data_IF_429869777892
#
_entry.id   IF_429869777892
#
_cell.length_a   1.000
_cell.length_b   1.000
_cell.length_c   1.000
_cell.angle_alpha   90.00
_cell.angle_beta   90.00
_cell.angle_gamma   90.00
#
_symmetry.space_group_name_H-M   'P 1'
#
loop_
_entity.id
_entity.type
_entity.pdbx_description
1 polymer ?
#
# COMPACT_ATOMS: atom_id res chain seq x y z
N UNK A 1 6.04 9.99 -21.31
CA UNK A 1 5.22 10.50 -20.29
C UNK A 1 5.89 11.78 -20.24
N UNK A 2 5.36 12.80 -19.99
CA UNK A 2 5.88 14.56 -19.91
C UNK A 2 6.00 14.70 -18.82
N UNK A 3 7.46 14.57 -18.28
CA UNK A 3 8.23 15.38 -17.51
C UNK A 3 7.96 16.46 -16.68
N UNK A 4 7.56 17.24 -17.62
CA UNK A 4 6.90 19.35 -17.50
C UNK A 4 5.41 18.76 -16.54
N UNK A 5 5.06 18.15 -16.57
CA UNK A 5 3.41 17.74 -16.17
C UNK A 5 3.55 17.16 -14.90
N UNK A 6 4.53 17.04 -14.26
CA UNK A 6 4.75 16.77 -12.75
C UNK A 6 4.86 17.51 -11.72
N UNK A 7 3.81 17.89 -10.90
CA UNK A 7 3.39 18.45 -9.72
C UNK A 7 4.80 18.81 -8.75
N UNK A 8 5.55 17.95 -8.72
CA UNK A 8 6.39 17.10 -8.16
C UNK A 8 7.86 18.04 -8.75
N UNK A 9 8.56 18.27 -7.09
CA UNK A 9 10.07 19.27 -7.71
C UNK A 9 10.69 17.84 -7.99
N UNK A 10 11.13 17.39 -9.01
CA UNK A 10 12.31 16.54 -9.43
C UNK A 10 14.08 17.00 -8.89
N UNK A 11 14.12 16.14 -7.62
CA UNK A 11 15.57 16.39 -7.57
C UNK A 11 16.04 15.04 -6.41
N UNK A 12 17.43 14.73 -7.29
CA UNK A 12 17.68 13.61 -5.75
C UNK A 12 17.75 14.02 -4.53
N UNK A 13 17.13 12.64 -3.75
CA UNK A 13 16.97 13.04 -2.34
C UNK A 13 17.94 11.66 -1.95
N UNK A 14 17.99 11.71 -0.59
CA UNK A 14 18.02 10.52 0.02
C UNK A 14 16.51 9.91 0.54
N UNK A 15 16.35 8.56 -0.13
CA UNK A 15 15.48 7.27 0.36
C UNK A 15 14.28 7.78 1.43
N UNK A 16 14.83 8.38 2.79
CA UNK A 16 13.78 8.57 3.65
C UNK A 16 12.91 9.36 3.62
N UNK A 17 13.96 10.61 2.69
CA UNK A 17 13.25 12.08 2.85
C UNK A 17 12.14 11.80 1.38
N UNK A 18 12.45 11.24 0.31
CA UNK A 18 11.74 10.77 -1.08
C UNK A 18 10.41 9.87 0.07
N UNK A 19 10.51 9.23 0.76
CA UNK A 19 9.13 8.28 1.75
C UNK A 19 8.30 9.51 2.23
N UNK A 20 8.96 10.43 2.85
CA UNK A 20 8.17 11.74 3.50
C UNK A 20 7.45 12.01 2.14
N UNK A 21 8.10 12.47 1.19
CA UNK A 21 7.36 13.13 0.20
C UNK A 21 6.34 12.69 -0.27
N UNK A 22 6.10 10.96 -0.46
CA UNK A 22 5.26 10.10 -0.60
C UNK A 22 4.11 10.24 0.72
N UNK A 23 4.03 10.19 1.86
CA UNK A 23 3.57 10.44 2.89
C UNK A 23 2.79 11.75 2.29
N UNK A 24 3.41 13.13 2.55
CA UNK A 24 2.69 14.35 2.01
C UNK A 24 1.82 14.31 0.79
N UNK A 25 2.51 13.31 0.02
CA UNK A 25 1.61 13.38 -1.47
C UNK A 25 0.71 12.71 -1.34
N UNK A 26 0.56 11.75 -0.65
CA UNK A 26 -0.94 11.43 -0.15
C UNK A 26 -1.78 11.94 0.12
N UNK A 27 -1.30 12.46 1.91
CA UNK A 27 -2.06 13.31 2.59
C UNK A 27 -2.92 14.70 1.60
N UNK A 28 -1.78 15.61 0.91
CA UNK A 28 -2.58 16.59 -0.21
C UNK A 28 -3.65 15.81 -1.00
N UNK A 29 -3.70 14.27 -1.26
CA UNK A 29 -4.99 13.85 -2.37
C UNK A 29 -5.53 12.63 -1.66
N UNK A 30 -5.57 12.94 -0.32
CA UNK A 30 -6.06 11.81 0.67
C UNK A 30 -7.87 11.73 0.45
N UNK A 31 -8.26 12.96 -0.06
CA UNK A 31 -9.68 12.83 -0.40
C UNK A 31 -9.93 11.63 -1.63
N UNK A 32 -9.30 12.11 -3.07
CA UNK A 32 -9.39 11.47 -3.97
C UNK A 32 -8.82 9.73 -3.45
N UNK A 33 -8.06 9.69 -2.80
CA UNK A 33 -7.24 8.37 -2.85
C UNK A 33 -8.77 7.54 -1.91
N UNK A 34 -8.80 7.94 -0.82
CA UNK A 34 -10.08 7.29 0.06
C UNK A 34 -11.38 6.92 -0.86
N UNK A 35 -11.52 8.18 -1.48
CA UNK A 35 -13.16 8.03 -1.97
C UNK A 35 -13.08 6.89 -3.37
N UNK A 36 -11.68 6.77 -3.83
CA UNK A 36 -11.59 6.00 -4.87
C UNK A 36 -11.60 4.37 -4.44
N UNK A 37 -10.63 4.28 -3.56
CA UNK A 37 -10.54 2.77 -2.93
C UNK A 37 -10.86 2.69 -1.55
N UNK A 38 -11.71 3.07 -0.79
CA UNK A 38 -12.48 2.89 -0.04
C UNK A 38 -14.06 1.53 -0.54
N UNK A 39 -14.50 1.80 -1.50
CA UNK A 39 -15.45 1.08 -1.88
C UNK A 39 -14.66 -0.34 -2.14
N UNK A 40 -13.72 -0.24 -2.94
CA UNK A 40 -12.68 -1.53 -3.18
C UNK A 40 -11.91 -2.49 -1.68
N UNK A 41 -11.98 -1.46 -0.70
CA UNK A 41 -11.68 -2.09 0.44
C UNK A 41 -13.15 -2.45 1.03
N UNK A 42 -13.45 -1.94 1.34
CA UNK A 42 -15.05 -2.72 1.86
C UNK A 42 -15.77 -3.37 0.98
N UNK A 43 -15.84 -3.58 -0.33
CA UNK A 43 -16.06 -5.53 -0.94
C UNK A 43 -15.16 -6.30 -0.57
N UNK A 44 -13.75 -6.18 -0.61
CA UNK A 44 -12.69 -7.45 -0.06
C UNK A 44 -12.97 -7.70 1.25
N UNK A 45 -13.36 -6.64 2.32
CA UNK A 45 -13.44 -6.89 3.80
C UNK A 45 -14.41 -7.24 4.03
N UNK A 46 -15.62 -7.32 3.42
CA UNK A 46 -17.01 -7.58 3.75
C UNK A 46 -16.75 -9.16 2.75
N UNK A 47 -16.23 -9.36 2.26
CA UNK A 47 -16.13 -10.92 2.00
C UNK A 47 -15.62 -11.42 2.51
N UNK A 48 -14.18 -11.17 2.95
CA UNK A 48 -13.69 -11.50 4.00
C UNK A 48 -13.96 -12.12 5.17
N UNK A 49 -14.86 -10.99 5.81
CA UNK A 49 -15.46 -11.23 6.90
C UNK A 49 -16.53 -12.22 6.75
N UNK A 50 -17.33 -12.63 5.76
CA UNK A 50 -17.65 -13.72 5.67
C UNK A 50 -17.99 -14.69 5.88
N UNK A 51 -16.37 -15.03 5.42
CA UNK A 51 -15.46 -16.35 5.83
C UNK A 51 -15.52 -16.61 7.11
N UNK A 52 -15.78 -15.87 8.41
CA UNK A 52 -15.93 -16.47 9.82
C UNK A 52 -16.16 -17.58 9.88
N UNK A 53 -17.11 -18.07 9.75
CA UNK A 53 -18.28 -19.49 9.53
C UNK A 53 -17.56 -20.86 9.51
N UNK A 54 -16.77 -20.52 8.29
CA UNK A 54 -15.39 -20.98 7.81
C UNK A 54 -14.23 -21.57 8.61
N UNK A 55 -14.05 -20.54 9.34
CA UNK A 55 -12.58 -20.77 9.84
C UNK A 55 -11.99 -19.44 10.50
N UNK A 56 -12.00 -19.15 12.33
CA UNK A 56 -12.01 -17.58 12.60
C UNK A 56 -10.38 -17.32 12.17
N UNK A 57 -9.72 -17.37 11.55
CA UNK A 57 -8.53 -17.08 11.22
C UNK A 57 -8.44 -16.66 9.46
N UNK A 58 -9.71 -17.35 8.97
CA UNK A 58 -9.54 -16.96 7.44
C UNK A 58 -9.57 -15.52 7.30
N UNK A 59 -10.25 -14.64 7.66
CA UNK A 59 -11.04 -13.17 7.76
C UNK A 59 -9.58 -12.29 7.36
N UNK A 60 -8.60 -12.77 8.50
CA UNK A 60 -7.17 -11.72 8.59
C UNK A 60 -6.57 -12.44 7.82
N UNK A 61 -6.07 -14.08 7.24
CA UNK A 61 -5.72 -14.56 6.54
C UNK A 61 -5.87 -13.95 4.93
N UNK A 62 -7.30 -13.69 4.41
CA UNK A 62 -7.63 -13.06 3.23
C UNK A 62 -7.03 -11.88 3.40
N UNK A 63 -7.68 -11.11 4.49
CA UNK A 63 -6.94 -9.40 4.35
C UNK A 63 -5.64 -9.54 3.53
N UNK A 64 -4.69 -10.38 4.45
CA UNK A 64 -3.36 -10.33 4.59
C UNK A 64 -2.85 -10.68 3.37
N UNK A 65 -3.21 -11.71 2.51
CA UNK A 65 -3.13 -12.17 1.05
C UNK A 65 -3.41 -11.23 0.11
N UNK A 66 -4.73 -10.56 0.43
CA UNK A 66 -5.09 -9.54 -0.91
C UNK A 66 -4.27 -8.36 -0.53
N UNK A 67 -3.62 -7.92 0.15
CA UNK A 67 -3.12 -6.72 0.20
C UNK A 67 -2.48 -6.17 -0.63
N UNK A 68 -1.18 -7.06 -1.73
CA UNK A 68 -0.86 -6.44 -2.74
C UNK A 68 -1.58 -5.96 -4.00
N UNK A 69 -2.89 -6.80 -3.71
CA UNK A 69 -3.13 -6.66 -5.03
C UNK A 69 -4.38 -5.02 -4.57
N UNK A 70 -4.91 -4.79 -3.43
CA UNK A 70 -5.35 -3.41 -3.04
C UNK A 70 -4.45 -2.60 -2.98
N UNK A 71 -3.09 -2.95 -2.97
CA UNK A 71 -1.94 -1.80 -3.07
C UNK A 71 -1.99 -1.39 -4.44
N UNK A 72 -2.80 -2.05 -5.34
CA UNK A 72 -2.47 -1.82 -7.14
C UNK A 72 -3.61 -0.52 -7.59
N UNK A 73 -4.50 -0.58 -6.49
CA UNK A 73 -5.71 0.62 -6.40
C UNK A 73 -5.26 2.04 -5.87
N UNK A 74 -4.23 1.87 -5.03
CA UNK A 74 -3.95 3.01 -4.38
C UNK A 74 -2.56 3.62 -5.47
N UNK A 75 -1.97 2.82 -5.79
CA UNK A 75 -0.66 3.04 -6.75
C UNK A 75 -1.28 3.46 -7.91
N UNK A 76 -2.61 3.21 -8.58
CA UNK A 76 -2.88 3.60 -9.64
C UNK A 76 -3.47 5.27 -9.52
N UNK A 77 -4.23 5.73 -8.48
CA UNK A 77 -4.66 7.26 -7.77
C UNK A 77 -3.01 7.35 -7.92
N UNK A 78 -2.27 7.60 -6.98
CA UNK A 78 -1.30 8.48 -6.81
C UNK A 78 -0.49 8.40 -7.93
N UNK A 79 -0.18 7.66 -8.93
CA UNK A 79 0.43 7.76 -10.33
C UNK A 79 -0.21 8.79 -10.99
N UNK A 80 -1.43 8.89 -11.12
CA UNK A 80 -2.02 10.25 -11.74
C UNK A 80 -1.71 11.62 -11.11
N UNK A 81 -2.12 11.13 -9.53
CA UNK A 81 -2.23 12.59 -8.82
C UNK A 81 -0.78 12.96 -8.50
N UNK A 82 0.03 12.65 -9.09
CA UNK A 82 1.69 13.25 -9.30
C UNK A 82 1.55 14.00 -10.45
N UNK A 83 0.48 13.74 -11.35
CA UNK A 83 0.47 14.80 -12.55
C UNK A 83 -0.77 15.32 -12.16
N UNK A 84 -1.24 15.59 -10.90
CA UNK A 84 -2.44 16.88 -10.64
C UNK A 84 -3.45 16.39 -11.08
N UNK A 85 -3.77 15.04 -11.66
CA UNK A 85 -5.23 14.54 -12.00
C UNK A 85 -5.80 14.17 -11.03
N UNK A 86 -7.29 14.31 -10.48
CA UNK A 86 -7.76 13.90 -9.54
C UNK A 86 -8.57 12.43 -10.31
N UNK A 87 -8.63 11.29 -9.40
CA UNK A 87 -9.18 10.11 -9.71
C UNK A 87 -10.45 9.82 -8.98
N UNK A 88 -11.46 9.10 -9.80
CA UNK A 88 -12.73 8.91 -9.14
C UNK A 88 -12.59 7.14 -8.94
N UNK A 89 -13.60 6.71 -8.50
CA UNK A 89 -13.47 5.11 -8.49
C UNK A 89 -14.16 4.22 -9.85
N UNK A 90 -15.32 5.31 -10.42
CA UNK A 90 -15.42 4.96 -12.23
C UNK A 90 -13.87 4.67 -12.82
N UNK A 91 -12.77 5.60 -12.60
CA UNK A 91 -11.61 5.28 -13.35
C UNK A 91 -11.28 4.24 -13.03
N UNK A 92 -11.24 3.47 -11.91
CA UNK A 92 -10.37 3.08 -11.24
C UNK A 92 -11.00 1.18 -12.15
N UNK A 93 -12.57 1.40 -11.83
CA UNK A 93 -13.39 0.62 -11.97
C UNK A 93 -13.19 0.40 -13.78
N UNK A 94 -13.16 1.49 -14.95
CA UNK A 94 -12.57 1.55 -16.31
C UNK A 94 -11.26 0.76 -16.66
N UNK A 95 -10.36 1.02 -15.51
CA UNK A 95 -8.89 0.34 -15.91
C UNK A 95 -8.18 -1.04 -14.88
N UNK A 96 -9.64 -1.75 -14.76
CA UNK A 96 -9.65 -2.78 -13.81
C UNK A 96 -8.97 -3.98 -14.37
N UNK A 97 -8.83 -3.81 -15.80
CA UNK A 97 -8.06 -4.57 -16.72
C UNK A 97 -6.55 -4.75 -15.95
N UNK A 98 -6.26 -3.64 -16.48
CA UNK A 98 -4.90 -3.26 -15.90
C UNK A 98 -4.33 -3.30 -14.47
N UNK A 99 -5.16 -2.79 -13.90
CA UNK A 99 -5.36 -2.48 -12.46
C UNK A 99 -5.25 -3.96 -11.59
N UNK A 100 -6.05 -5.07 -11.99
CA UNK A 100 -7.05 -5.40 -11.09
C UNK A 100 -6.03 -7.10 -11.80
N UNK A 101 -6.51 -7.22 -12.80
CA UNK A 101 -6.59 -8.55 -14.00
C UNK A 101 -4.64 -9.11 -13.64
N UNK A 102 -4.03 -7.55 -14.57
CA UNK A 102 -3.10 -8.30 -15.19
C UNK A 102 -1.65 -8.44 -14.05
N UNK A 103 -1.33 -9.57 -14.52
CA UNK A 103 -0.44 -10.60 -13.72
C UNK A 103 -1.06 -10.96 -11.97
N UNK A 104 -2.13 -11.02 -12.14
CA UNK A 104 -2.67 -11.57 -11.02
C UNK A 104 -2.02 -12.33 -10.17
N UNK A 105 -1.49 -13.72 -10.39
CA UNK A 105 -0.97 -14.62 -9.73
C UNK A 105 0.49 -14.20 -9.46
N UNK A 106 1.16 -13.78 -10.13
CA UNK A 106 2.63 -12.75 -9.44
C UNK A 106 2.35 -12.23 -8.59
N UNK A 107 1.70 -11.62 -8.50
CA UNK A 107 0.99 -10.44 -7.60
C UNK A 107 0.98 -11.10 -6.23
N UNK A 108 0.14 -12.10 -6.07
CA UNK A 108 -0.75 -12.78 -4.85
C UNK A 108 0.35 -13.89 -4.52
N UNK A 109 1.44 -14.53 -5.53
CA UNK A 109 2.18 -15.67 -4.95
C UNK A 109 3.35 -15.18 -4.02
N UNK A 110 4.27 -15.00 -5.55
CA UNK A 110 5.38 -14.28 -5.57
C UNK A 110 6.03 -13.27 -5.17
N UNK A 111 5.16 -11.97 -5.20
CA UNK A 111 5.41 -10.40 -4.56
C UNK A 111 4.46 -10.41 -3.51
N UNK A 112 3.51 -11.15 -3.29
CA UNK A 112 3.63 -10.94 -1.41
C UNK A 112 4.81 -10.94 -0.82
N UNK A 113 5.18 -12.16 -0.45
CA UNK A 113 6.64 -12.19 0.23
C UNK A 113 7.63 -11.44 0.19
N UNK A 114 7.55 -10.29 -1.01
CA UNK A 114 8.88 -9.19 -1.26
C UNK A 114 9.19 -8.05 -0.16
N UNK A 115 9.64 -8.59 0.66
CA UNK A 115 10.11 -7.24 1.54
C UNK A 115 10.50 -5.75 0.84
N UNK A 116 10.58 -5.86 -0.85
CA UNK A 116 10.78 -4.81 -1.68
C UNK A 116 9.28 -3.96 -2.14
N UNK A 117 7.99 -4.66 -1.65
CA UNK A 117 7.02 -5.02 -3.04
C UNK A 117 6.34 -3.25 -3.14
N UNK A 118 6.38 -2.29 -2.24
CA UNK A 118 6.00 -0.81 -2.84
C UNK A 118 6.82 -0.76 -3.65
N UNK A 119 7.93 -0.64 -3.27
CA UNK A 119 9.07 0.19 -4.01
C UNK A 119 9.03 -0.30 -5.82
N UNK A 120 8.89 -1.47 -5.43
CA UNK A 120 8.93 -2.35 -6.85
C UNK A 120 8.02 -2.77 -7.19
N UNK A 121 6.43 -2.16 -6.96
CA UNK A 121 5.84 -2.51 -7.65
C UNK A 121 5.14 -1.61 -9.10
N UNK A 122 5.75 -0.61 -9.32
CA UNK A 122 5.72 0.31 -9.94
C UNK A 122 6.06 -0.14 -11.34
N UNK A 123 7.43 -1.24 -11.05
CA UNK A 123 8.11 -1.69 -12.49
C UNK A 123 7.14 -2.49 -13.56
N UNK A 124 6.59 -3.08 -12.74
CA UNK A 124 5.05 -4.19 -13.55
C UNK A 124 3.38 -3.20 -13.67
N UNK A 125 3.57 -2.53 -13.19
CA UNK A 125 2.39 -1.78 -12.80
C UNK A 125 2.24 -0.59 -13.76
N UNK A 126 3.24 0.23 -13.91
CA UNK A 126 3.53 1.41 -14.66
C UNK A 126 4.66 1.30 -15.73
N UNK A 127 5.52 0.82 -16.06
CA UNK A 127 6.31 0.20 -16.58
C UNK A 127 5.92 -0.46 -17.77
N UNK A 128 5.10 -1.60 -17.12
CA UNK A 128 4.78 -2.77 -17.94
C UNK A 128 5.64 -4.00 -17.75
N UNK A 129 6.51 -4.00 -17.08
CA UNK A 129 7.59 -4.89 -17.48
C UNK A 129 7.62 -6.20 -17.23
N UNK A 130 7.96 -7.19 -17.85
CA UNK A 130 7.41 -8.82 -17.70
C UNK A 130 9.21 -9.55 -17.96
N UNK A 131 8.90 -10.81 -17.36
CA UNK A 131 9.76 -11.71 -17.20
C UNK A 131 11.88 -11.35 -17.44
N UNK A 132 12.29 -11.31 -17.86
CA UNK A 132 13.82 -10.68 -17.84
C UNK A 132 13.93 -9.25 -18.04
N UNK A 133 13.47 -8.36 -18.42
CA UNK A 133 13.41 -7.26 -18.22
C UNK A 133 12.75 -6.49 -17.12
N UNK A 134 12.13 -6.87 -16.43
CA UNK A 134 11.55 -6.51 -15.12
C UNK A 134 12.73 -7.50 -14.41
N UNK A 135 13.43 -8.16 -14.18
CA UNK A 135 14.32 -9.08 -13.55
C UNK A 135 15.67 -7.97 -13.43
N UNK A 136 16.10 -7.60 -14.76
CA UNK A 136 17.14 -6.34 -14.95
C UNK A 136 16.94 -5.25 -13.91
N UNK A 137 15.55 -5.06 -14.36
CA UNK A 137 15.05 -3.24 -13.95
C UNK A 137 14.66 -3.40 -12.78
N UNK A 138 14.45 -4.60 -11.63
CA UNK A 138 14.55 -4.50 -10.59
C UNK A 138 15.99 -4.48 -9.85
N UNK A 139 16.42 -5.62 -10.41
CA UNK A 139 17.97 -5.22 -9.94
C UNK A 139 18.32 -3.80 -9.75
N UNK A 140 18.56 -3.25 -11.13
CA UNK A 140 18.82 -1.79 -10.91
C UNK A 140 18.47 -0.94 -10.10
N UNK A 141 17.27 -0.64 -9.84
CA UNK A 141 16.52 0.00 -8.80
C UNK A 141 17.42 -0.12 -7.60
N UNK A 142 16.86 -1.47 -7.12
CA UNK A 142 17.35 -2.12 -5.80
C UNK A 142 18.84 -1.91 -5.50
N UNK A 143 19.94 -1.51 -6.56
CA UNK A 143 21.31 -1.61 -6.17
C UNK A 143 21.49 -0.20 -5.54
N UNK A 144 22.03 -0.76 -4.16
CA UNK A 144 22.56 0.35 -3.17
C UNK A 144 21.21 0.62 -2.37
N UNK A 145 19.88 0.26 -2.94
CA UNK A 145 18.75 1.18 -2.12
C UNK A 145 18.27 -0.18 -1.13
N UNK A 146 18.36 -1.48 -0.59
CA UNK A 146 17.74 -2.89 -0.54
C UNK A 146 17.97 -2.48 0.98
N UNK A 147 18.84 -1.87 1.76
CA UNK A 147 18.27 -1.58 3.12
C UNK A 147 17.57 -0.44 3.29
N UNK A 148 17.15 0.49 2.41
CA UNK A 148 16.53 1.77 2.55
C UNK A 148 14.86 0.98 2.20
N UNK A 149 14.51 0.39 0.87
CA UNK A 149 13.47 -0.19 1.00
C UNK A 149 13.14 -1.37 2.02
N UNK A 150 14.08 -2.19 2.47
CA UNK A 150 13.58 -3.26 3.38
C UNK A 150 12.88 -2.30 4.43
N UNK A 151 13.77 -1.75 4.82
CA UNK A 151 13.58 -0.72 6.19
C UNK A 151 12.47 -0.17 6.58
N UNK A 152 12.04 0.89 5.16
CA UNK A 152 11.05 1.35 5.00
C UNK A 152 9.77 -0.13 5.66
N UNK A 153 9.68 -1.30 4.20
CA UNK A 153 8.56 -2.13 5.30
C UNK A 153 8.47 -3.00 6.21
N UNK A 154 9.96 -2.69 6.81
CA UNK A 154 9.82 -3.49 8.34
C UNK A 154 8.92 -2.25 9.02
N UNK A 155 9.89 -1.02 9.12
CA UNK A 155 8.71 -0.02 9.87
C UNK A 155 7.40 0.20 9.97
N UNK A 156 6.46 0.37 8.96
CA UNK A 156 5.51 0.07 8.06
C UNK A 156 5.07 -1.53 8.87
N UNK A 157 5.32 -1.82 9.19
CA UNK A 157 4.80 -3.78 9.40
C UNK A 157 4.99 -3.71 11.07
N UNK A 158 5.89 -3.11 11.35
CA UNK A 158 5.44 -2.69 13.20
C UNK A 158 4.80 -1.62 13.51
N UNK A 159 4.48 -0.12 12.77
CA UNK A 159 3.75 0.50 12.95
C UNK A 159 1.96 -0.35 12.67
N UNK A 160 1.75 -1.65 11.66
CA UNK A 160 0.87 -1.65 11.27
C UNK A 160 0.28 -2.88 12.61
N UNK A 161 1.30 -3.52 12.74
CA UNK A 161 1.06 -4.45 14.48
C UNK A 161 0.79 -3.86 15.19
N UNK A 162 0.93 -2.16 16.24
CA UNK A 162 1.29 -1.55 16.98
C UNK A 162 -0.36 -1.10 16.32
N UNK A 163 -0.97 -0.59 15.67
CA UNK A 163 -2.31 0.16 15.41
C UNK A 163 -3.11 -0.81 15.82
N UNK A 164 -2.83 -2.48 15.13
CA UNK A 164 -3.74 -3.30 15.61
C UNK A 164 -4.12 -3.36 16.82
N UNK A 165 -3.01 -3.65 17.63
CA UNK A 165 -2.63 -3.78 18.74
C UNK A 165 -3.71 -2.64 20.10
N UNK A 166 -3.35 -1.63 19.73
CA UNK A 166 -4.11 -0.50 19.86
C UNK A 166 -5.28 -0.02 19.63
N UNK A 167 -5.86 -0.74 18.57
CA UNK A 167 -7.31 -0.76 18.42
C UNK A 167 -7.65 -1.83 19.06
N UNK A 168 -7.59 -2.77 19.64
CA UNK A 168 -7.49 -4.06 20.49
C UNK A 168 -7.78 -3.37 21.38
N UNK A 169 -6.76 -2.55 22.23
CA UNK A 169 -6.71 -2.11 23.44
C UNK A 169 -7.63 -1.31 23.69
N UNK A 170 -8.11 -0.06 22.47
CA UNK A 170 -9.41 0.82 22.62
C UNK A 170 -10.43 -0.05 22.89
N UNK A 171 -11.00 -1.06 22.61
CA UNK A 171 -12.00 -2.02 22.69
C UNK A 171 -11.80 -2.59 24.22
N UNK A 172 -10.98 -2.90 25.28
CA UNK A 172 -10.74 -3.10 25.89
C UNK A 172 -10.92 -1.85 27.45
N UNK A 173 -10.44 -0.85 27.04
CA UNK A 173 -10.22 0.42 27.71
C UNK A 173 -12.10 0.76 27.88
N UNK A 174 -12.72 0.66 26.83
CA UNK A 174 -13.85 1.27 26.77
C UNK A 174 -14.84 0.32 27.48
N UNK A 175 -14.22 -0.99 27.65
CA UNK A 175 -15.29 -2.27 28.14
C UNK A 175 -15.31 -2.10 29.77
N UNK A 176 -16.43 -1.89 30.11
CA UNK A 176 -16.65 -1.51 31.85
C UNK A 176 -16.29 -2.57 32.71
N UNK A 177 -15.46 -2.66 34.01
CA UNK A 177 -14.55 -3.51 34.70
C UNK A 177 -14.88 -4.77 35.23
N UNK A 178 -15.92 -4.90 35.40
CA UNK A 178 -16.20 -6.17 34.96
C UNK A 178 -16.39 -6.96 33.80
N UNK A 179 -16.21 -6.36 33.00
CA UNK A 179 -16.31 -7.39 31.60
C UNK A 179 -14.70 -7.43 31.24
N UNK A 180 -13.89 -6.33 31.73
CA UNK A 180 -12.36 -6.33 31.22
C UNK A 180 -11.39 -7.91 31.33
N UNK A 181 -11.44 -8.48 32.46
CA UNK A 181 -11.10 -9.84 32.30
C UNK A 181 -11.89 -10.77 31.79
N UNK A 182 -13.04 -10.89 31.52
CA UNK A 182 -13.54 -11.86 30.54
C UNK A 182 -13.54 -11.70 29.02
N UNK A 183 -13.32 -10.02 28.56
CA UNK A 183 -13.04 -9.27 27.58
C UNK A 183 -11.55 -10.15 26.87
N UNK A 184 -10.70 -10.11 27.51
CA UNK A 184 -9.40 -10.53 26.88
C UNK A 184 -9.06 -12.21 26.75
N UNK A 185 -9.65 -12.90 27.86
CA UNK A 185 -10.19 -14.33 28.05
C UNK A 185 -10.60 -14.96 26.52
N UNK A 186 -12.03 -13.71 26.20
CA UNK A 186 -12.93 -13.63 24.76
C UNK A 186 -12.47 -13.71 23.51
N UNK A 187 -11.50 -12.85 23.50
CA UNK A 187 -10.55 -12.21 22.73
C UNK A 187 -9.42 -13.33 22.28
N UNK A 188 -8.54 -14.28 23.09
CA UNK A 188 -8.01 -15.37 23.23
C UNK A 188 -8.91 -16.80 22.84
N UNK A 189 -9.84 -16.56 23.09
CA UNK A 189 -10.49 -18.08 22.56
C UNK A 189 -10.60 -17.97 20.81
N UNK A 190 -10.23 -19.11 20.30
CA UNK A 190 -10.04 -19.63 18.94
C UNK A 190 -11.16 -19.94 18.35
N UNK A 191 -12.29 -19.77 19.10
CA UNK A 191 -13.77 -20.72 18.68
C UNK A 191 -14.68 -19.85 18.73
N UNK A 192 -14.55 -18.25 19.68
CA UNK A 192 -15.60 -17.03 19.37
C UNK A 192 -15.37 -16.94 17.70
N UNK A 193 -16.52 -16.77 17.20
CA UNK A 193 -16.80 -15.67 15.67
C UNK A 193 -16.81 -14.37 16.36
N UNK A 194 -17.46 -13.79 17.25
CA UNK A 194 -17.23 -12.57 17.77
C UNK A 194 -15.78 -12.08 17.62
N UNK A 195 -14.80 -13.10 18.58
CA UNK A 195 -13.76 -12.31 18.87
C UNK A 195 -12.36 -12.41 17.15
N UNK A 196 -13.25 -13.59 16.49
CA UNK A 196 -12.37 -13.35 15.14
C UNK A 196 -12.80 -11.83 14.19
N UNK A 197 -13.96 -12.04 14.44
CA UNK A 197 -14.76 -10.82 13.47
C UNK A 197 -13.79 -9.25 14.20
N UNK A 198 -13.88 -9.61 15.59
CA UNK A 198 -12.79 -8.13 16.45
C UNK A 198 -11.40 -8.11 15.66
N UNK A 199 -10.91 -8.84 15.87
CA UNK A 199 -9.52 -9.02 15.45
C UNK A 199 -9.50 -8.72 13.85
N UNK A 200 -10.44 -9.53 13.00
CA UNK A 200 -9.94 -9.61 11.72
C UNK A 200 -10.19 -8.02 11.20
N UNK A 201 -11.84 -7.01 11.40
CA UNK A 201 -11.57 -5.74 11.78
C UNK A 201 -10.70 -4.51 12.22
N UNK A 202 -10.03 -5.34 13.52
CA UNK A 202 -8.98 -4.27 13.70
C UNK A 202 -7.81 -3.94 12.67
N UNK A 203 -7.40 -5.81 12.73
CA UNK A 203 -6.63 -6.00 11.22
C UNK A 203 -6.84 -4.97 9.93
N UNK A 204 -7.55 -5.04 9.42
CA UNK A 204 -8.73 -4.76 8.25
C UNK A 204 -8.24 -3.22 8.08
N UNK A 205 -8.85 -2.69 9.59
CA UNK A 205 -8.74 -1.21 9.72
C UNK A 205 -7.40 -0.75 9.67
N UNK A 206 -6.35 -1.62 10.29
CA UNK A 206 -5.03 -0.91 10.27
C UNK A 206 -4.90 -1.16 8.84
N UNK A 207 -4.94 -2.01 8.32
CA UNK A 207 -4.56 -1.85 6.86
C UNK A 207 -5.20 -1.28 5.79
N UNK A 208 -6.70 -1.09 6.21
CA UNK A 208 -6.94 0.18 5.47
C UNK A 208 -6.77 1.76 5.55
N UNK A 209 -6.21 1.89 6.78
CA UNK A 209 -5.03 2.93 6.86
C UNK A 209 -3.58 3.36 6.77
N UNK A 210 -3.47 2.18 6.73
CA UNK A 210 -1.72 2.01 6.91
C UNK A 210 -1.41 1.75 5.21
N UNK A 211 -1.76 1.05 4.88
CA UNK A 211 -1.46 0.59 3.43
C UNK A 211 -1.54 1.47 1.96
N UNK A 212 -2.54 2.33 2.48
CA UNK A 212 -2.05 3.55 1.30
C UNK A 212 -0.72 4.58 1.61
N UNK A 213 -0.87 4.66 2.84
CA UNK A 213 0.87 5.58 3.24
C UNK A 213 2.04 4.33 2.61
N UNK A 214 2.07 3.44 2.90
CA UNK A 214 3.42 2.27 2.74
C UNK A 214 3.86 2.30 0.74
N UNK A 215 2.75 1.86 0.27
CA UNK A 215 2.17 2.63 -1.44
C UNK A 215 2.86 3.80 -1.55
N UNK A 216 2.52 4.65 -1.00
CA UNK A 216 2.82 6.20 -1.34
C UNK A 216 4.26 6.22 -0.75
N UNK A 217 4.97 5.83 0.00
CA UNK A 217 6.00 6.42 0.31
C UNK A 217 7.09 5.38 -0.27
N UNK A 218 6.71 3.82 -0.93
CA UNK A 218 7.66 2.96 -2.13
C UNK A 218 7.26 4.05 -3.53
N UNK A 219 6.12 4.13 -3.58
CA UNK A 219 5.69 4.94 -4.75
C UNK A 219 7.59 6.39 -4.86
N UNK A 220 7.26 7.06 -3.95
CA UNK A 220 7.88 8.20 -4.11
C UNK A 220 9.38 8.17 -3.88
N UNK A 221 9.58 7.14 -3.60
CA UNK A 221 11.21 6.23 -3.54
C UNK A 221 11.57 5.69 -4.88
N UNK A 222 10.39 4.71 -5.13
CA UNK A 222 10.63 4.49 -6.56
C UNK A 222 10.92 6.10 -7.70
N UNK A 223 10.34 6.87 -7.38
CA UNK A 223 10.69 7.98 -8.34
C UNK A 223 11.54 8.68 -8.40
N UNK A 224 11.96 8.57 -7.02
CA UNK A 224 13.40 9.39 -6.79
C UNK A 224 15.03 8.57 -7.26
N UNK A 225 14.51 7.30 -6.99
CA UNK A 225 15.34 6.21 -7.93
C UNK A 225 15.31 6.75 -9.29
N UNK A 226 14.13 6.95 -10.16
CA UNK A 226 13.99 6.96 -11.55
C UNK A 226 14.74 8.38 -11.90
N UNK A 227 14.34 9.20 -11.04
CA UNK A 227 15.14 10.92 -11.33
C UNK A 227 16.95 10.41 -11.12
N UNK A 228 17.17 9.52 -10.15
CA UNK A 228 18.91 9.26 -10.27
C UNK A 228 19.67 8.95 -11.28
N UNK A 229 18.81 7.71 -11.93
CA UNK A 229 19.47 6.66 -12.66
C UNK A 229 18.82 7.30 -14.20
N UNK A 230 17.71 7.92 -15.04
CA UNK A 230 17.21 8.54 -15.68
C UNK A 230 17.68 10.09 -15.89
N UNK A 231 18.44 10.62 -15.20
CA UNK A 231 18.70 12.24 -14.97
C UNK A 231 17.88 13.13 -15.37
N UNK A 232 16.85 13.00 -14.60
CA UNK A 232 15.61 13.65 -14.73
C UNK A 232 15.71 15.18 -14.78
N UNK A 233 15.98 15.58 -13.36
CA UNK A 233 16.61 16.86 -12.82
C UNK A 233 17.44 17.31 -13.99
N UNK A 234 18.51 17.14 -14.52
CA UNK A 234 19.09 17.51 -15.66
C UNK A 234 18.80 17.87 -17.04
N UNK A 235 17.86 16.73 -17.29
CA UNK A 235 16.68 17.23 -18.31
C UNK A 235 15.54 18.48 -18.18
N UNK A 236 15.16 18.27 -16.90
CA UNK A 236 14.15 19.59 -16.32
C UNK A 236 14.56 21.13 -16.71
N UNK A 237 16.14 20.74 -15.92
CA UNK A 237 16.60 22.37 -16.24
C UNK A 237 17.21 22.70 -17.38
N UNK A 238 16.95 21.61 -18.12
CA UNK A 238 18.07 21.71 -19.45
C UNK A 238 16.36 22.91 -20.49
N UNK A 239 15.51 22.18 -19.84
CA UNK A 239 14.14 22.29 -20.74
C UNK A 239 13.51 23.76 -20.25
N UNK A 240 14.11 24.41 -19.39
CA UNK A 240 13.60 25.42 -18.33
C UNK A 240 14.86 26.32 -18.97
N UNK A 241 15.96 26.17 -19.30
CA UNK A 241 17.06 27.49 -19.91
C UNK A 241 17.21 27.65 -20.99
N UNK A 242 16.04 26.96 -22.09
CA UNK A 242 16.16 26.78 -23.56
C UNK A 242 13.97 27.09 -23.82
#
# INVERSE_FOLDING_TARGET
MRVDAIAVELRPRPMWEAADLGVRLLQSNARSVWRSCAPVYAVVFALALATVEISPWLPSLIIFWLKPWLDRSVLFVLSRAVFGQSTRASDLWQAQRSVWWQQLFSTLLWRRLSPWRSFTQPIYQLEGQRGAARKQRRTQLLRSQRGAAGGMHFAFANIEVALMCGLLAMTLWFAPEEARGNLFTWLARDDSVGAALCLAGAYGTAVAVLEPFYVAAGFAMYLNRRVQLEAWDIEQEFRRAF
#
